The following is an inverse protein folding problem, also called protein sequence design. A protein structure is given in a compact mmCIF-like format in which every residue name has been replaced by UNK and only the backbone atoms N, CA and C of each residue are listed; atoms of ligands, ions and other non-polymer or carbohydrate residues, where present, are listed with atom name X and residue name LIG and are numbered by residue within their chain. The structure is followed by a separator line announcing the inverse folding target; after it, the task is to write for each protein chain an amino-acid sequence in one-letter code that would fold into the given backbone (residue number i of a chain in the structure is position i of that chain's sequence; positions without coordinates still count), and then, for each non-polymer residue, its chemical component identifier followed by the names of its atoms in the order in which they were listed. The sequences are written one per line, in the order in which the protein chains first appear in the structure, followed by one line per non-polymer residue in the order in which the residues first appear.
data_IF_968683363176
#
_entry.id   IF_968683363176
#
_cell.length_a   1.000
_cell.length_b   1.000
_cell.length_c   1.000
_cell.angle_alpha   90.00
_cell.angle_beta   90.00
_cell.angle_gamma   90.00
#
_symmetry.space_group_name_H-M   'P 1'
#
loop_
_entity.id
_entity.type
_entity.pdbx_description
1 polymer ?
#
# COMPACT_ATOMS: atom_id res chain seq x y z
N UNK A 1 0.06 7.14 19.99
CA UNK A 1 0.09 6.36 18.81
C UNK A 1 -0.56 5.48 17.99
N UNK A 2 -1.95 5.16 18.77
CA UNK A 2 -2.92 4.76 17.94
C UNK A 2 -3.94 5.98 16.83
N UNK A 3 -3.87 7.27 17.61
CA UNK A 3 -4.67 8.19 16.71
C UNK A 3 -4.11 8.65 15.50
N UNK A 4 -2.84 8.26 15.29
CA UNK A 4 -2.24 8.75 14.04
C UNK A 4 -2.49 7.50 12.91
N UNK A 5 -2.04 6.57 13.75
CA UNK A 5 -2.63 5.00 12.57
C UNK A 5 -3.67 5.19 12.65
N UNK A 6 -4.83 5.40 13.16
CA UNK A 6 -5.93 6.04 12.72
C UNK A 6 -6.75 6.88 11.80
N UNK A 7 -5.71 7.81 11.49
CA UNK A 7 -6.08 8.58 10.55
C UNK A 7 -5.22 8.10 9.26
N UNK A 8 -4.19 7.64 9.35
CA UNK A 8 -3.03 7.91 8.12
C UNK A 8 -4.03 5.64 7.94
N UNK A 9 -4.76 5.21 8.34
CA UNK A 9 -6.00 4.08 7.95
C UNK A 9 -6.78 4.91 6.98
N UNK A 10 -7.42 5.68 7.83
CA UNK A 10 -8.46 6.04 6.79
C UNK A 10 -8.59 7.06 5.63
N UNK A 11 -7.47 7.68 5.58
CA UNK A 11 -6.27 8.39 4.52
C UNK A 11 -5.98 7.19 3.11
N UNK A 12 -5.55 5.75 3.81
CA UNK A 12 -5.20 4.78 3.09
C UNK A 12 -6.56 4.49 2.15
N UNK A 13 -7.40 3.81 3.26
CA UNK A 13 -8.74 3.72 2.75
C UNK A 13 -9.86 4.50 1.95
N UNK A 14 -9.81 5.92 2.37
CA UNK A 14 -10.23 6.74 1.06
C UNK A 14 -9.52 6.53 -0.28
N UNK A 15 -8.35 6.34 -0.23
CA UNK A 15 -7.40 6.26 -1.66
C UNK A 15 -7.99 4.85 -2.05
N UNK A 16 -8.38 3.74 -1.36
CA UNK A 16 -8.65 2.68 -2.15
C UNK A 16 -9.71 3.06 -2.30
N UNK A 17 -11.02 3.71 -1.88
CA UNK A 17 -12.25 3.14 -2.13
C UNK A 17 -12.45 4.67 -3.38
N UNK A 18 -11.39 5.64 -3.46
CA UNK A 18 -11.73 6.35 -4.55
C UNK A 18 -11.24 5.37 -5.96
N UNK A 19 -10.02 4.63 -5.84
CA UNK A 19 -9.46 3.73 -6.76
C UNK A 19 -11.19 2.47 -7.15
N UNK A 20 -11.76 2.08 -6.35
CA UNK A 20 -12.69 1.20 -6.55
C UNK A 20 -14.11 2.02 -7.37
N UNK A 21 -13.81 2.92 -6.84
CA UNK A 21 -14.88 4.06 -7.91
C UNK A 21 -14.64 4.02 -9.13
N UNK A 22 -13.54 4.68 -9.29
CA UNK A 22 -12.40 4.07 -10.69
C UNK A 22 -12.36 2.93 -11.69
N UNK A 23 -11.85 1.92 -10.93
CA UNK A 23 -12.16 0.75 -11.70
C UNK A 23 -13.60 0.17 -12.02
N UNK A 24 -14.28 0.34 -11.22
CA UNK A 24 -15.73 0.08 -11.67
C UNK A 24 -16.63 0.66 -12.89
N UNK A 25 -16.05 1.61 -13.61
CA UNK A 25 -16.29 2.87 -13.88
C UNK A 25 -15.54 2.88 -15.83
N UNK A 26 -16.23 1.76 -16.47
CA UNK A 26 -15.70 1.46 -17.59
C UNK A 26 -14.71 2.43 -18.54
N UNK A 27 -15.66 3.84 -18.48
CA UNK A 27 -14.78 4.90 -19.27
C UNK A 27 -13.36 5.06 -18.77
N UNK A 28 -13.34 5.11 -17.42
CA UNK A 28 -11.93 5.41 -16.55
C UNK A 28 -10.85 4.26 -16.35
N UNK A 29 -12.15 3.19 -16.01
CA UNK A 29 -10.51 1.87 -15.99
C UNK A 29 -9.86 1.75 -17.05
N UNK A 30 -10.01 1.88 -18.03
CA UNK A 30 -9.22 2.32 -19.95
C UNK A 30 -7.58 3.36 -19.37
N UNK A 31 -8.25 4.18 -18.56
CA UNK A 31 -6.90 4.64 -18.51
C UNK A 31 -6.48 4.70 -16.85
N UNK A 32 -6.43 3.34 -16.90
CA UNK A 32 -5.86 3.20 -15.42
C UNK A 32 -3.89 2.75 -15.18
N UNK A 33 -3.48 2.30 -16.50
CA UNK A 33 -2.15 2.52 -16.56
C UNK A 33 -1.77 3.71 -16.86
N UNK A 34 -1.79 4.67 -17.77
CA UNK A 34 -2.10 6.26 -17.89
C UNK A 34 -2.03 7.01 -16.21
N UNK A 35 -2.99 6.87 -15.59
CA UNK A 35 -2.99 7.24 -14.39
C UNK A 35 -1.82 6.76 -13.54
N UNK A 36 -1.73 5.75 -13.32
CA UNK A 36 -0.49 5.03 -12.73
C UNK A 36 0.64 5.70 -13.05
N UNK A 37 0.78 5.63 -14.28
CA UNK A 37 2.05 6.19 -14.87
C UNK A 37 2.50 7.74 -14.41
N UNK A 38 1.19 8.51 -14.61
CA UNK A 38 1.09 9.90 -14.44
C UNK A 38 1.04 10.02 -12.56
N UNK A 39 0.91 9.05 -11.74
CA UNK A 39 1.21 9.54 -10.51
C UNK A 39 2.58 9.03 -10.25
N UNK A 40 3.36 7.95 -11.03
CA UNK A 40 4.55 7.74 -10.53
C UNK A 40 5.47 8.54 -10.71
N UNK A 41 5.28 9.57 -12.04
CA UNK A 41 6.04 10.70 -12.84
C UNK A 41 6.25 11.52 -12.00
N UNK A 42 5.13 12.57 -11.35
CA UNK A 42 4.24 12.99 -10.25
C UNK A 42 5.10 13.03 -9.11
N UNK A 43 5.22 11.81 -8.11
CA UNK A 43 5.68 11.42 -7.25
C UNK A 43 7.28 12.02 -7.13
N UNK A 44 7.88 11.23 -8.65
CA UNK A 44 9.25 11.60 -8.62
C UNK A 44 9.56 12.97 -8.83
N UNK A 45 8.95 13.82 -9.86
CA UNK A 45 9.00 15.18 -10.16
C UNK A 45 8.85 16.21 -8.21
N UNK A 46 7.63 15.55 -7.75
CA UNK A 46 7.64 15.93 -6.88
C UNK A 46 8.90 15.95 -5.57
N UNK A 47 9.02 14.92 -5.61
CA UNK A 47 10.64 14.28 -4.53
C UNK A 47 11.96 15.12 -5.01
N UNK A 48 11.81 15.04 -6.28
CA UNK A 48 13.01 16.02 -6.91
C UNK A 48 12.79 17.69 -6.70
N UNK A 49 11.53 18.20 -7.36
CA UNK A 49 11.46 19.85 -6.78
C UNK A 49 11.40 20.47 -5.22
N UNK A 50 10.61 19.44 -4.21
CA UNK A 50 10.50 20.04 -3.08
C UNK A 50 11.47 19.80 -1.81
N UNK A 51 12.28 18.73 -1.93
CA UNK A 51 13.38 18.25 -1.27
C UNK A 51 12.66 17.86 0.31
N UNK A 52 11.79 17.39 0.49
CA UNK A 52 11.04 17.55 1.72
C UNK A 52 11.30 16.13 2.31
N UNK A 53 11.56 16.16 3.56
CA UNK A 53 12.33 14.86 4.41
C UNK A 53 10.87 13.85 4.79
N UNK A 54 9.86 14.18 4.48
CA UNK A 54 8.56 13.92 4.85
C UNK A 54 7.37 13.76 4.04
N UNK A 55 7.73 13.05 2.54
CA UNK A 55 6.25 12.74 1.80
C UNK A 55 5.98 11.48 2.46
N UNK A 56 5.86 10.45 3.10
CA UNK A 56 5.52 8.98 3.62
C UNK A 56 4.33 8.56 3.40
N UNK A 57 3.25 9.99 4.03
CA UNK A 57 1.98 8.80 3.63
C UNK A 57 1.29 9.52 2.48
N UNK A 58 2.07 10.81 1.77
CA UNK A 58 2.08 10.89 0.42
C UNK A 58 2.35 9.89 -0.99
N UNK A 59 3.15 8.92 -0.47
CA UNK A 59 4.14 7.96 -1.23
C UNK A 59 3.44 6.73 -0.97
N UNK A 60 3.08 6.28 0.28
CA UNK A 60 2.05 5.42 0.65
C UNK A 60 0.28 5.58 -0.28
N UNK A 61 -0.13 6.56 0.01
CA UNK A 61 -1.16 6.83 -0.96
C UNK A 61 -0.99 6.86 -2.36
N UNK A 62 -0.47 7.11 -2.83
CA UNK A 62 0.18 6.69 -4.39
C UNK A 62 0.81 5.30 -4.55
N UNK A 63 1.23 4.78 -3.82
CA UNK A 63 1.56 3.72 -4.04
C UNK A 63 0.08 2.47 -4.20
N UNK A 64 -0.47 2.95 -2.87
CA UNK A 64 -2.14 2.29 -3.10
C UNK A 64 -2.58 1.92 -3.84
N UNK A 65 -3.15 3.31 -4.64
CA UNK A 65 -3.49 3.67 -5.74
C UNK A 65 -2.80 3.07 -7.17
N UNK A 66 -1.66 3.03 -7.37
CA UNK A 66 -0.88 2.80 -8.83
C UNK A 66 -1.31 1.13 -8.95
N UNK A 67 -0.61 0.16 -7.48
CA UNK A 67 -0.55 -0.85 -7.27
C UNK A 67 -2.14 -1.81 -7.62
N UNK A 68 -2.79 -0.92 -7.10
CA UNK A 68 -4.10 -1.63 -7.12
C UNK A 68 -5.28 -1.28 -8.60
N UNK A 69 -4.82 -0.26 -9.52
CA UNK A 69 -4.81 -0.18 -10.32
C UNK A 69 -4.31 -0.86 -11.45
N UNK A 70 -2.97 -1.23 -11.61
CA UNK A 70 -2.09 -1.63 -12.12
C UNK A 70 -2.57 -3.30 -11.70
N UNK A 71 -2.90 -3.51 -11.10
CA UNK A 71 -3.41 -4.83 -10.70
C UNK A 71 -4.68 -5.36 -11.20
N UNK A 72 -5.57 -4.36 -10.68
CA UNK A 72 -6.89 -4.25 -11.89
C UNK A 72 -6.82 -4.38 -13.36
N UNK A 73 -6.27 -3.54 -14.10
CA UNK A 73 -5.87 -3.22 -15.49
C UNK A 73 -5.39 -4.51 -15.97
N UNK A 74 -4.72 -5.31 -15.02
CA UNK A 74 -3.96 -6.59 -15.75
C UNK A 74 -3.97 -8.12 -15.66
N UNK A 75 -5.48 -8.34 -15.41
CA UNK A 75 -5.94 -9.33 -14.93
C UNK A 75 -6.32 -9.78 -13.53
N UNK A 76 -5.90 -8.45 -12.77
CA UNK A 76 -6.44 -8.54 -10.89
C UNK A 76 -5.92 -10.08 -10.69
N UNK A 77 -6.53 -10.96 -9.82
CA UNK A 77 -5.94 -12.66 -9.51
C UNK A 77 -4.76 -12.99 -10.16
N UNK A 78 -5.43 -13.35 -11.24
CA UNK A 78 -4.81 -14.30 -12.08
C UNK A 78 -3.77 -13.53 -12.90
N UNK A 79 -3.51 -11.94 -12.54
CA UNK A 79 -2.42 -11.48 -12.94
C UNK A 79 -0.84 -11.75 -12.25
N UNK A 80 0.18 -12.02 -13.01
CA UNK A 80 1.19 -12.41 -12.44
C UNK A 80 2.03 -10.84 -11.94
N UNK A 81 1.25 -9.89 -11.58
CA UNK A 81 1.82 -8.26 -11.10
C UNK A 81 1.10 -8.56 -9.97
N UNK A 82 0.13 -9.24 -9.46
CA UNK A 82 -0.73 -9.21 -8.39
C UNK A 82 0.45 -9.58 -6.85
N UNK A 83 1.25 -9.91 -7.25
CA UNK A 83 2.12 -9.69 -6.01
C UNK A 83 2.97 -8.64 -5.61
N UNK A 84 2.49 -7.22 -6.45
CA UNK A 84 2.77 -5.82 -5.81
C UNK A 84 1.88 -5.91 -4.71
N UNK A 85 0.58 -6.34 -4.50
CA UNK A 85 0.11 -6.01 -3.29
C UNK A 85 0.61 -6.60 -2.34
N UNK A 86 1.29 -7.84 -2.40
CA UNK A 86 2.11 -7.83 -0.88
C UNK A 86 3.33 -6.91 -0.53
N UNK A 87 4.14 -6.37 -1.40
CA UNK A 87 5.02 -5.69 -1.64
C UNK A 87 4.21 -4.46 -1.07
N UNK A 88 3.18 -3.69 -1.64
CA UNK A 88 2.57 -2.95 -0.46
C UNK A 88 2.45 -3.22 0.63
N UNK A 89 1.95 -4.22 0.85
CA UNK A 89 1.68 -4.71 3.06
C UNK A 89 2.91 -4.46 3.33
N UNK A 90 4.42 -4.69 2.75
CA UNK A 90 5.74 -4.77 3.52
C UNK A 90 5.81 -3.18 3.47
N UNK A 91 5.83 -2.46 2.17
CA UNK A 91 6.19 -1.04 2.13
C UNK A 91 5.50 -0.12 3.31
N UNK A 92 4.21 -0.16 3.47
CA UNK A 92 3.46 0.89 4.26
C UNK A 92 3.37 -0.18 6.09
N UNK A 93 4.22 -1.08 5.71
CA UNK A 93 4.11 -1.29 7.29
C UNK A 93 5.66 -1.17 7.72
N UNK A 94 6.46 -1.01 7.29
CA UNK A 94 7.56 -0.21 6.77
C UNK A 94 7.53 1.32 6.97
N UNK A 95 6.84 2.08 6.17
CA UNK A 95 7.04 3.33 5.88
C UNK A 95 6.10 3.77 6.79
N UNK A 96 5.09 3.40 7.28
CA UNK A 96 3.98 4.01 8.56
C UNK A 96 3.86 3.35 9.76
N UNK A 97 2.93 2.87 10.15
CA UNK A 97 2.93 2.08 11.01
C UNK A 97 2.49 0.72 10.90
N UNK A 98 2.99 -0.17 11.19
CA UNK A 98 2.99 -1.92 11.30
C UNK A 98 1.34 -2.22 11.02
N UNK A 99 0.62 -1.64 12.26
CA UNK A 99 -0.71 -2.19 12.08
C UNK A 99 -1.72 -2.00 11.05
N UNK A 100 -1.03 -0.88 10.19
CA UNK A 100 -1.81 -0.43 8.79
C UNK A 100 -1.68 -1.63 7.98
N UNK A 101 -0.68 -2.37 7.82
CA UNK A 101 -0.73 -3.82 6.61
C UNK A 101 -2.26 -4.57 6.93
N UNK A 102 -2.28 -4.88 8.55
CA UNK A 102 -3.45 -5.25 8.63
C UNK A 102 -4.89 -4.85 8.36
N UNK A 103 -5.24 -3.52 8.36
CA UNK A 103 -6.47 -2.74 7.66
C UNK A 103 -6.14 -3.07 6.25
N UNK A 104 -5.35 -2.46 5.54
CA UNK A 104 -5.26 -2.54 4.24
C UNK A 104 -5.70 -4.04 3.62
N UNK A 105 -5.04 -4.84 4.35
CA UNK A 105 -5.34 -6.15 3.98
C UNK A 105 -6.38 -6.70 3.51
N UNK A 106 -7.56 -6.72 4.64
CA UNK A 106 -9.00 -6.68 4.45
C UNK A 106 -9.48 -5.71 3.68
N UNK A 107 -9.30 -4.33 3.49
CA UNK A 107 -9.48 -3.11 2.62
C UNK A 107 -9.66 -4.23 0.63
N UNK A 108 -8.32 -4.57 0.59
CA UNK A 108 -7.71 -5.02 -0.53
C UNK A 108 -8.61 -6.12 -1.00
N UNK A 109 -8.94 -7.25 0.64
CA UNK A 109 -9.70 -8.29 0.17
C UNK A 109 -11.58 -7.84 -0.04
N UNK A 110 -11.80 -7.10 -0.13
CA UNK A 110 -13.05 -6.45 -0.21
C UNK A 110 -12.95 -5.75 -1.42
N UNK A 111 -11.82 -4.87 -2.01
CA UNK A 111 -11.62 -4.61 -3.03
C UNK A 111 -11.89 -5.24 -4.38
N UNK A 112 -10.97 -6.25 -4.00
CA UNK A 112 -10.77 -7.12 -5.18
C UNK A 112 -12.47 -8.16 -5.90
N UNK A 113 -12.82 -9.03 -4.53
CA UNK A 113 -13.95 -8.91 -4.51
C UNK A 113 -15.27 -8.15 -4.68
N UNK A 114 -15.15 -6.83 -5.05
CA UNK A 114 -16.41 -5.97 -5.14
C UNK A 114 -16.09 -5.97 -6.39
N UNK A 115 -14.63 -5.59 -7.43
CA UNK A 115 -14.51 -5.38 -8.20
C UNK A 115 -14.91 -5.72 -9.17
N UNK A 116 -15.27 -7.49 -9.00
CA UNK A 116 -15.38 -9.06 -9.52
C UNK A 116 -14.17 -9.45 -10.38
N UNK A 117 -12.61 -9.25 -9.22
CA UNK A 117 -11.95 -9.20 -10.06
C UNK A 117 -11.43 -11.22 -9.31
N UNK A 118 -11.70 -11.95 -8.71
CA UNK A 118 -12.15 -13.16 -8.26
C UNK A 118 -12.69 -13.79 -9.42
N UNK A 119 -11.85 -14.79 -10.55
CA UNK A 119 -12.53 -15.71 -11.20
C UNK A 119 -13.03 -16.71 -10.43
N UNK A 120 -13.70 -17.52 -10.51
CA UNK A 120 -14.67 -18.56 -10.41
C UNK A 120 -13.55 -20.11 -9.65
N UNK A 121 -12.33 -19.65 -9.88
CA UNK A 121 -11.29 -20.77 -9.66
C UNK A 121 -11.39 -21.05 -8.13
N UNK A 122 -11.51 -22.21 -7.38
CA UNK A 122 -11.20 -22.21 -6.17
C UNK A 122 -9.47 -21.78 -5.68
N UNK A 123 -8.53 -21.72 -6.95
CA UNK A 123 -7.29 -21.15 -6.98
C UNK A 123 -7.23 -19.81 -6.62
N UNK A 124 -8.15 -18.94 -6.98
CA UNK A 124 -7.82 -17.49 -7.18
C UNK A 124 -8.75 -17.15 -5.60
N UNK A 125 -9.67 -17.72 -5.19
CA UNK A 125 -9.35 -17.86 -3.19
C UNK A 125 -8.23 -17.85 -2.83
N UNK A 126 -7.40 -18.89 -2.86
CA UNK A 126 -6.24 -19.16 -2.21
C UNK A 126 -5.15 -17.94 -2.68
N UNK A 127 -5.13 -17.05 -4.01
CA UNK A 127 -4.20 -15.97 -4.26
C UNK A 127 -4.61 -15.14 -3.29
N UNK A 128 -6.23 -15.00 -3.51
CA UNK A 128 -7.29 -13.99 -2.64
C UNK A 128 -6.30 -13.88 -0.88
N UNK A 129 -6.38 -15.42 -0.47
CA UNK A 129 -5.80 -15.90 0.78
C UNK A 129 -4.65 -15.67 1.07
N UNK A 130 -3.75 -15.03 0.65
CA UNK A 130 -2.28 -15.01 0.27
C UNK A 130 -1.93 -14.26 0.58
N UNK A 131 -2.54 -12.91 0.95
CA UNK A 131 -2.65 -11.72 1.26
C UNK A 131 -2.88 -11.93 2.90
N UNK A 132 -3.49 -12.36 3.30
CA UNK A 132 -3.83 -12.70 4.90
C UNK A 132 -2.75 -13.52 5.35
N UNK A 133 -2.12 -14.27 4.99
CA UNK A 133 -0.62 -15.33 4.79
C UNK A 133 0.28 -13.80 5.03
N UNK A 134 0.47 -13.22 4.15
CA UNK A 134 1.61 -12.33 4.13
C UNK A 134 1.27 -11.30 5.19
N UNK A 135 0.31 -10.78 5.56
CA UNK A 135 0.33 -9.93 6.31
C UNK A 135 1.12 -9.86 7.85
N UNK A 136 0.80 -11.28 8.66
CA UNK A 136 1.93 -11.39 9.77
C UNK A 136 3.42 -10.99 9.27
N UNK A 137 3.67 -11.73 8.25
CA UNK A 137 5.31 -11.41 7.96
C UNK A 137 5.84 -9.57 7.43
N UNK A 138 4.45 -8.60 7.21
CA UNK A 138 4.83 -7.63 6.74
C UNK A 138 4.94 -6.75 8.20
N UNK A 139 3.67 -7.52 9.23
CA UNK A 139 3.79 -6.69 10.55
C UNK A 139 5.06 -6.90 11.13
N UNK A 140 5.18 -7.89 11.28
CA UNK A 140 6.76 -8.44 11.91
C UNK A 140 7.76 -7.60 11.30
N UNK A 141 8.01 -7.67 10.04
CA UNK A 141 8.91 -6.78 9.40
C UNK A 141 8.88 -5.02 10.08
N UNK A 142 7.56 -4.84 9.90
CA UNK A 142 8.09 -3.24 9.97
C UNK A 142 7.78 -3.34 11.76
N UNK A 143 7.42 -4.24 12.22
CA UNK A 143 7.84 -4.14 13.65
C UNK A 143 9.46 -3.98 14.29
N UNK A 144 10.52 -5.03 13.39
CA UNK A 144 11.76 -5.53 13.93
C UNK A 144 12.68 -3.80 12.81
N UNK A 145 11.90 -3.61 11.93
CA UNK A 145 12.61 -2.10 11.67
C UNK A 145 12.26 -0.96 12.84
N UNK A 146 10.95 -0.74 13.53
CA UNK A 146 11.05 0.01 14.02
C UNK A 146 11.71 -0.32 15.68
N UNK A 147 12.04 -1.33 15.48
CA UNK A 147 12.68 -1.73 16.81
C UNK A 147 14.45 -0.98 16.69
N UNK A 148 14.94 -1.19 15.36
CA UNK A 148 16.08 -1.00 14.91
C UNK A 148 16.29 0.09 15.12
N UNK A 149 15.18 1.03 14.48
CA UNK A 149 15.76 2.62 14.36
C UNK A 149 15.74 3.09 15.70
N UNK A 150 14.90 2.59 16.65
CA UNK A 150 14.44 3.44 17.61
C UNK A 150 16.23 2.68 18.81
N UNK A 151 16.57 1.76 18.68
CA UNK A 151 18.29 1.68 19.30
C UNK A 151 19.18 2.34 18.55
N UNK A 152 19.18 2.39 17.42
CA UNK A 152 19.73 3.64 16.26
C UNK A 152 19.77 4.53 17.22
N UNK A 153 18.83 5.52 17.50
CA UNK A 153 18.35 6.96 18.34
C UNK A 153 18.74 6.86 19.50
N UNK A 154 18.29 5.73 20.47
CA UNK A 154 18.97 5.54 21.75
C UNK A 154 20.46 5.87 21.92
N UNK A 155 21.57 5.11 20.80
CA UNK A 155 22.97 5.03 20.74
C UNK A 155 23.64 6.10 20.32
N UNK A 156 22.63 6.74 19.58
CA UNK A 156 22.88 8.31 19.37
C UNK A 156 22.55 9.59 20.16
N UNK A 157 21.75 9.61 20.69
CA UNK A 157 21.38 10.92 21.59
C UNK A 157 22.66 10.96 22.52
N UNK A 158 22.66 10.17 23.28
CA UNK A 158 24.23 10.80 24.39
C UNK A 158 25.74 11.62 23.43
N UNK A 159 25.55 11.00 22.31
CA UNK A 159 26.85 11.57 21.52
C UNK A 159 26.95 13.06 21.09
N UNK A 160 25.64 13.05 21.11
CA UNK A 160 25.19 14.88 20.37
C UNK A 160 24.56 15.66 21.55
N UNK A 161 24.83 15.65 23.06
CA UNK A 161 24.59 16.44 24.07
C UNK A 161 25.71 16.68 25.05
N UNK A 162 26.68 16.65 24.17
CA UNK A 162 28.02 16.95 25.00
C UNK A 162 28.43 18.42 23.97
#
# INVERSE_FOLDING_TARGET
MFNNAIKHSLILLSALFLTLLWVNNPDLSNYSLQLSAGLIIFLVLAHKLFKTDSFLLTESTISVICVTLITSATAGLTSPLFFLNHFLLFELSLLLEPSIAVILTFGLMVFYLYTNQVGSSPYNLAILLSLLVMTPLALLLGKVYQKVKNQIISTLSPLFSQ
#
